data_IF_012547699336
#
_entry.id   IF_012547699336
#
_cell.length_a   1.000
_cell.length_b   1.000
_cell.length_c   1.000
_cell.angle_alpha   90.00
_cell.angle_beta   90.00
_cell.angle_gamma   90.00
#
_symmetry.space_group_name_H-M   'P 1'
#
loop_
_entity.id
_entity.type
_entity.pdbx_description
1 polymer ?
#
# COMPACT_ATOMS: atom_id res chain seq x y z
N UNK A 1 -1.44 10.96 -67.54
CA UNK A 1 -0.33 9.97 -67.04
C UNK A 1 0.03 10.20 -65.73
N UNK A 2 -0.25 11.91 -65.52
CA UNK A 2 0.40 12.62 -64.05
C UNK A 2 -0.02 12.31 -63.02
N UNK A 3 -1.63 11.71 -62.77
CA UNK A 3 -2.50 11.53 -61.90
C UNK A 3 -1.78 9.99 -60.90
N UNK A 4 -1.87 9.28 -61.95
CA UNK A 4 -1.56 7.36 -61.61
C UNK A 4 -0.34 7.81 -60.53
N UNK A 5 0.53 8.70 -60.73
CA UNK A 5 1.75 8.53 -59.96
C UNK A 5 1.28 9.55 -59.01
N UNK A 6 0.98 10.36 -58.60
CA UNK A 6 -0.02 11.42 -57.57
C UNK A 6 -0.58 10.48 -56.57
N UNK A 7 -1.28 9.33 -56.54
CA UNK A 7 -2.42 8.66 -56.12
C UNK A 7 -1.08 7.71 -55.15
N UNK A 8 -0.54 7.22 -56.08
CA UNK A 8 0.53 6.10 -55.53
C UNK A 8 1.63 6.42 -54.17
N UNK A 9 1.87 8.07 -54.69
CA UNK A 9 2.80 8.83 -53.71
C UNK A 9 2.19 9.16 -52.31
N UNK A 10 1.15 9.28 -52.26
CA UNK A 10 -0.22 9.61 -51.48
C UNK A 10 -0.51 8.44 -50.29
N UNK A 11 -0.51 7.01 -51.41
CA UNK A 11 -0.40 5.96 -50.26
C UNK A 11 0.72 5.76 -49.94
N UNK A 12 1.66 5.80 -50.48
CA UNK A 12 3.08 5.10 -49.82
C UNK A 12 3.55 6.22 -48.27
N UNK A 13 2.98 7.72 -48.70
CA UNK A 13 2.97 8.24 -47.49
C UNK A 13 2.32 8.27 -46.16
N UNK A 14 0.44 7.72 -46.50
CA UNK A 14 -0.09 7.06 -45.53
C UNK A 14 0.32 5.50 -45.08
N UNK A 15 0.93 4.46 -45.87
CA UNK A 15 1.74 3.33 -45.14
C UNK A 15 2.90 4.05 -44.24
N UNK A 16 3.18 4.67 -44.56
CA UNK A 16 4.56 5.15 -43.58
C UNK A 16 3.90 5.92 -42.79
N UNK A 17 3.31 6.73 -42.35
CA UNK A 17 2.39 7.30 -41.51
C UNK A 17 2.04 6.53 -40.61
N UNK A 18 1.16 5.27 -41.05
CA UNK A 18 0.42 4.07 -40.38
C UNK A 18 1.83 3.18 -39.42
N UNK A 19 2.47 2.99 -40.18
CA UNK A 19 3.70 2.48 -39.66
C UNK A 19 4.52 3.67 -38.77
N UNK A 20 4.12 4.48 -38.23
CA UNK A 20 5.24 5.35 -37.59
C UNK A 20 4.52 5.27 -35.84
N UNK A 21 3.44 5.07 -35.77
CA UNK A 21 2.81 4.71 -34.39
C UNK A 21 3.13 3.13 -34.17
N UNK A 22 3.75 2.39 -35.16
CA UNK A 22 4.02 0.96 -33.66
C UNK A 22 5.66 0.96 -33.24
N UNK A 23 5.96 2.29 -33.51
CA UNK A 23 7.69 2.12 -32.71
C UNK A 23 7.18 2.83 -31.23
N UNK A 24 7.11 1.06 -30.59
CA UNK A 24 7.28 1.02 -29.30
C UNK A 24 7.47 2.23 -27.96
N UNK A 25 5.83 2.18 -27.75
CA UNK A 25 5.42 2.61 -26.22
C UNK A 25 5.86 1.16 -25.53
N UNK A 26 7.29 1.18 -25.23
CA UNK A 26 7.24 0.06 -23.72
C UNK A 26 6.89 0.67 -23.08
N UNK A 27 5.80 1.17 -23.17
CA UNK A 27 5.35 1.84 -21.61
C UNK A 27 4.01 1.05 -20.84
N UNK A 28 4.08 0.47 -19.56
CA UNK A 28 3.06 -0.14 -19.59
C UNK A 28 1.38 0.29 -19.08
N UNK A 29 0.55 0.31 -19.04
CA UNK A 29 -0.69 0.83 -19.10
C UNK A 29 -1.49 -0.28 -18.17
N UNK A 30 -1.98 0.25 -16.93
CA UNK A 30 -2.55 -0.42 -15.99
C UNK A 30 -4.46 -0.19 -16.40
N UNK A 31 -4.87 -0.93 -16.60
CA UNK A 31 -6.26 -0.93 -16.42
C UNK A 31 -6.73 -0.12 -15.18
N UNK A 32 -8.20 0.68 -15.79
CA UNK A 32 -8.76 2.02 -14.62
C UNK A 32 -9.11 1.48 -13.32
N UNK A 33 -9.93 0.34 -14.40
CA UNK A 33 -11.15 -0.49 -13.25
C UNK A 33 -10.55 -1.37 -12.12
N UNK A 34 -8.89 -1.91 -12.65
CA UNK A 34 -8.64 -3.50 -12.22
C UNK A 34 -7.27 -3.14 -12.43
N UNK A 35 -6.34 -2.54 -11.44
CA UNK A 35 -4.57 -2.52 -11.04
C UNK A 35 -3.92 -4.10 -11.53
N UNK A 36 -4.90 -5.20 -11.03
CA UNK A 36 -4.00 -6.35 -11.41
C UNK A 36 -4.18 -6.62 -12.86
N UNK A 37 -4.49 -5.95 -13.84
CA UNK A 37 -4.29 -6.20 -15.48
C UNK A 37 -3.47 -5.28 -15.74
N UNK A 38 -2.61 -5.22 -16.59
CA UNK A 38 -2.08 -4.05 -17.46
C UNK A 38 -1.73 -4.30 -18.91
N UNK A 39 -1.69 -3.51 -19.88
CA UNK A 39 -1.12 -3.58 -21.07
C UNK A 39 0.48 -3.51 -20.73
N UNK A 40 1.35 -4.29 -21.76
CA UNK A 40 2.74 -4.13 -21.90
C UNK A 40 2.69 -5.08 -23.46
N UNK A 41 3.67 -4.32 -24.22
CA UNK A 41 4.10 -4.53 -25.59
C UNK A 41 2.47 -5.14 -26.69
N UNK A 42 1.55 -4.37 -26.29
CA UNK A 42 0.46 -4.50 -27.11
C UNK A 42 -0.30 -5.98 -26.29
N UNK A 43 0.31 -6.50 -25.29
CA UNK A 43 -0.32 -7.97 -24.89
C UNK A 43 -0.92 -7.27 -23.43
N UNK A 44 -1.75 -7.99 -23.27
CA UNK A 44 -2.57 -7.88 -22.06
C UNK A 44 -2.24 -8.79 -20.54
N UNK A 45 -1.63 -8.78 -19.68
CA UNK A 45 -1.14 -9.38 -18.70
C UNK A 45 -2.07 -9.02 -17.36
N UNK A 46 -2.29 -10.21 -16.29
CA UNK A 46 -2.44 -10.58 -15.08
C UNK A 46 -1.65 -10.70 -14.00
N UNK A 47 -1.62 -9.88 -12.79
CA UNK A 47 -0.44 -10.09 -12.17
C UNK A 47 -1.01 -11.44 -11.19
N UNK A 48 -0.26 -12.53 -10.84
CA UNK A 48 -0.58 -13.86 -10.41
C UNK A 48 -0.60 -13.41 -8.58
N UNK A 49 -1.41 -13.95 -7.91
CA UNK A 49 -1.04 -14.40 -6.44
C UNK A 49 0.12 -15.92 -6.81
N UNK A 50 1.12 -15.36 -6.96
CA UNK A 50 2.44 -16.57 -6.73
C UNK A 50 3.81 -15.71 -6.55
N UNK A 51 4.23 -15.50 -5.51
CA UNK A 51 5.03 -15.26 -4.85
C UNK A 51 6.37 -15.93 -5.76
N UNK A 52 7.70 -14.84 -6.11
CA UNK A 52 8.89 -14.98 -7.08
C UNK A 52 9.64 -14.67 -6.57
N UNK A 53 11.04 -15.96 -5.57
CA UNK A 53 12.15 -15.40 -5.10
C UNK A 53 13.17 -14.97 -5.69
N UNK A 54 13.62 -14.27 -4.87
CA UNK A 54 14.43 -12.90 -5.29
C UNK A 54 15.80 -13.07 -5.95
N UNK A 55 15.75 -14.63 -5.63
CA UNK A 55 17.37 -15.06 -6.74
C UNK A 55 16.79 -15.38 -7.64
N UNK A 56 15.54 -15.91 -8.32
CA UNK A 56 15.21 -16.14 -9.43
C UNK A 56 14.51 -15.12 -10.54
N UNK A 57 14.81 -13.98 -10.21
CA UNK A 57 15.28 -12.64 -10.46
C UNK A 57 16.45 -12.67 -11.52
N UNK A 58 16.29 -12.29 -13.10
CA UNK A 58 17.64 -12.56 -14.20
C UNK A 58 17.80 -11.15 -14.45
N UNK A 59 16.83 -10.15 -14.86
CA UNK A 59 17.17 -8.65 -15.55
C UNK A 59 15.87 -8.29 -14.90
N UNK A 60 16.31 -6.85 -14.75
CA UNK A 60 15.34 -5.35 -14.98
C UNK A 60 14.49 -5.26 -16.54
N UNK A 61 13.27 -5.60 -16.93
CA UNK A 61 12.55 -5.46 -18.19
C UNK A 61 11.93 -4.38 -18.66
N UNK A 62 11.37 -3.54 -17.24
CA UNK A 62 11.23 -2.29 -17.89
C UNK A 62 11.05 -1.68 -16.10
N UNK A 63 11.37 -0.13 -15.85
CA UNK A 63 11.43 0.84 -15.01
C UNK A 63 10.01 1.66 -14.88
N UNK A 64 9.39 1.41 -13.81
CA UNK A 64 8.30 2.27 -13.58
C UNK A 64 7.78 2.02 -12.15
N UNK A 65 6.98 2.98 -11.47
CA UNK A 65 6.84 3.18 -10.18
C UNK A 65 4.90 4.23 -10.41
N UNK A 66 3.72 2.88 -9.59
CA UNK A 66 2.99 3.21 -10.08
C UNK A 66 2.36 3.38 -8.90
N UNK A 67 1.61 4.04 -7.95
CA UNK A 67 0.67 4.11 -6.52
C UNK A 67 -0.80 4.03 -6.96
N UNK A 68 -1.24 2.59 -6.41
CA UNK A 68 -2.37 2.34 -6.43
C UNK A 68 -3.40 2.46 -5.43
N UNK A 69 -4.38 3.24 -5.07
CA UNK A 69 -5.22 3.76 -4.13
C UNK A 69 -6.16 2.80 -3.84
N UNK A 70 -6.14 1.92 -2.27
CA UNK A 70 -6.92 0.78 -1.90
C UNK A 70 -7.88 1.65 -0.82
N UNK A 71 -9.21 0.76 -1.05
CA UNK A 71 -9.90 1.31 0.00
C UNK A 71 -10.57 2.56 0.17
N UNK A 72 -9.93 3.68 -0.38
CA UNK A 72 -10.82 5.14 -0.75
C UNK A 72 -12.19 5.14 -0.70
N UNK A 73 -12.73 5.44 0.13
CA UNK A 73 -14.30 5.70 0.23
C UNK A 73 -13.97 7.35 1.05
N UNK A 74 -15.17 8.39 0.52
CA UNK A 74 -15.98 9.38 0.77
C UNK A 74 -15.76 9.61 2.38
N UNK A 75 -15.17 8.92 3.28
CA UNK A 75 -14.26 8.82 4.57
C UNK A 75 -13.27 8.59 5.12
N UNK A 76 -12.61 7.97 4.32
CA UNK A 76 -11.18 7.08 4.29
C UNK A 76 -10.50 7.31 3.12
N UNK A 77 -8.94 8.22 3.65
CA UNK A 77 -8.19 8.13 3.03
C UNK A 77 -7.58 6.89 2.61
N UNK A 78 -7.42 6.42 1.64
CA UNK A 78 -7.22 4.73 1.36
C UNK A 78 -5.53 4.92 1.48
N UNK A 79 -4.95 3.51 1.63
CA UNK A 79 -4.16 2.82 1.51
C UNK A 79 -3.04 2.98 -0.11
N UNK A 80 -1.85 3.80 0.31
CA UNK A 80 -1.34 3.01 -1.40
C UNK A 80 -0.28 2.58 -1.29
N UNK A 81 -0.30 1.65 -2.17
CA UNK A 81 0.28 0.15 -2.50
C UNK A 81 1.47 0.77 -3.35
N UNK A 82 2.70 0.31 -3.53
CA UNK A 82 3.63 0.55 -4.83
C UNK A 82 3.42 -0.67 -5.48
N UNK A 83 3.26 -0.27 -6.69
CA UNK A 83 3.77 -1.28 -7.93
C UNK A 83 4.90 -1.01 -8.24
N UNK A 84 5.88 -1.67 -8.53
CA UNK A 84 7.34 -1.74 -9.01
C UNK A 84 7.91 -2.15 -10.38
N UNK A 85 8.58 -1.90 -11.12
CA UNK A 85 9.08 -2.62 -12.63
C UNK A 85 8.62 -3.91 -12.81
N UNK A 86 8.79 -4.10 -14.09
CA UNK A 86 9.04 -5.61 -14.47
C UNK A 86 10.23 -5.80 -14.75
N UNK A 87 10.12 -7.47 -14.13
CA UNK A 87 11.51 -8.23 -14.14
C UNK A 87 11.30 -9.50 -14.94
N UNK A 88 12.78 -9.81 -15.77
CA UNK A 88 12.32 -11.26 -16.43
C UNK A 88 12.81 -12.18 -14.90
N UNK A 89 12.44 -13.55 -14.79
CA UNK A 89 12.78 -14.26 -14.09
C UNK A 89 13.76 -15.52 -15.18
N UNK A 90 14.10 -16.36 -14.51
CA UNK A 90 15.44 -17.36 -15.18
C UNK A 90 14.68 -18.21 -15.85
N UNK A 91 13.46 -18.67 -15.84
CA UNK A 91 12.38 -19.15 -16.29
C UNK A 91 11.84 -18.67 -18.09
N UNK A 92 12.59 -17.48 -18.00
CA UNK A 92 12.10 -16.71 -19.23
C UNK A 92 10.54 -15.95 -19.18
N UNK A 93 9.69 -16.19 -17.70
CA UNK A 93 8.85 -15.65 -17.45
C UNK A 93 9.05 -14.18 -17.25
N UNK A 94 7.91 -13.42 -16.68
CA UNK A 94 8.00 -12.32 -16.02
C UNK A 94 7.46 -11.75 -14.87
N UNK A 95 7.60 -11.21 -13.80
CA UNK A 95 7.66 -10.61 -12.52
C UNK A 95 7.29 -9.56 -12.09
N UNK A 96 6.43 -8.29 -11.29
CA UNK A 96 6.42 -7.42 -11.03
C UNK A 96 6.23 -7.44 -9.54
N UNK A 97 6.96 -6.16 -9.20
CA UNK A 97 7.21 -5.77 -7.51
C UNK A 97 5.90 -5.04 -7.21
N UNK A 98 5.55 -5.71 -5.79
CA UNK A 98 4.56 -5.10 -5.30
C UNK A 98 4.79 -4.61 -3.86
N UNK A 99 4.72 -3.68 -3.37
CA UNK A 99 5.50 -3.40 -2.15
C UNK A 99 7.27 -3.77 -2.36
N UNK A 100 7.34 -5.25 -1.14
CA UNK A 100 8.46 -5.59 -1.41
C UNK A 100 8.51 -6.85 -1.85
N UNK A 101 7.45 -7.23 -2.14
CA UNK A 101 7.48 -8.79 -2.94
C UNK A 101 7.40 -8.89 -4.58
N UNK A 102 7.67 -9.85 -4.91
CA UNK A 102 7.53 -10.13 -6.49
C UNK A 102 6.92 -11.09 -6.74
N UNK A 103 5.94 -10.62 -7.70
CA UNK A 103 4.61 -11.35 -8.30
C UNK A 103 4.83 -11.84 -9.54
N UNK A 104 4.58 -13.24 -10.17
CA UNK A 104 4.52 -14.14 -11.17
C UNK A 104 3.48 -12.87 -12.35
N UNK A 105 3.98 -12.90 -13.23
CA UNK A 105 2.47 -11.73 -14.33
C UNK A 105 2.53 -13.22 -15.47
N UNK A 106 1.33 -13.35 -15.93
CA UNK A 106 1.25 -14.34 -17.34
C UNK A 106 0.04 -13.12 -18.27
N UNK A 107 0.50 -13.51 -19.88
CA UNK A 107 -0.57 -13.40 -20.63
C UNK A 107 -1.66 -13.62 -20.01
N UNK A 108 -2.92 -12.69 -20.44
CA UNK A 108 -3.98 -13.05 -19.64
C UNK A 108 -5.11 -13.98 -20.25
N UNK A 109 -4.67 -14.30 -21.87
CA UNK A 109 -5.22 -15.05 -22.95
C UNK A 109 -4.51 -16.64 -22.79
N UNK A 110 -3.41 -16.62 -21.50
CA UNK A 110 -3.01 -17.87 -21.39
C UNK A 110 -3.31 -18.38 -20.41
N UNK A 111 -3.95 -17.50 -19.10
CA UNK A 111 -4.54 -18.00 -17.63
C UNK A 111 -4.97 -19.79 -17.78
N UNK A 112 -4.52 -20.63 -16.93
CA UNK A 112 -5.49 -21.90 -16.96
C UNK A 112 -6.28 -21.41 -15.30
N UNK A 113 -7.03 -22.92 -15.30
CA UNK A 113 -7.58 -23.02 -13.95
C UNK A 113 -7.10 -22.89 -12.85
N UNK A 114 -6.09 -22.74 -12.54
CA UNK A 114 -5.28 -22.77 -11.80
C UNK A 114 -4.37 -21.79 -11.23
N UNK A 115 -4.28 -20.42 -12.22
CA UNK A 115 -4.14 -19.51 -12.05
C UNK A 115 -4.60 -18.95 -10.71
N UNK A 116 -4.56 -18.35 -10.24
CA UNK A 116 -5.29 -16.97 -9.39
C UNK A 116 -4.10 -15.76 -9.23
N UNK A 117 -5.52 -14.68 -9.61
CA UNK A 117 -5.39 -13.44 -9.82
C UNK A 117 -4.53 -13.37 -8.70
N UNK A 118 -3.68 -12.11 -9.02
CA UNK A 118 -2.85 -11.18 -7.34
C UNK A 118 -4.10 -10.72 -6.77
N UNK A 119 -4.05 -10.96 -5.37
CA UNK A 119 -5.09 -10.38 -3.97
C UNK A 119 -3.90 -9.96 -3.50
N UNK A 120 -4.39 -8.68 -2.31
CA UNK A 120 -3.24 -8.13 -1.29
C UNK A 120 -3.70 -9.57 -0.71
N UNK A 121 -2.46 -9.90 0.12
CA UNK A 121 -2.51 -11.08 1.10
C UNK A 121 -3.21 -10.68 2.08
N UNK A 122 -4.16 -11.97 2.79
CA UNK A 122 -4.24 -11.55 4.11
C UNK A 122 -3.15 -12.24 4.66
N UNK A 123 -2.60 -11.75 5.49
CA UNK A 123 -1.23 -12.49 6.31
C UNK A 123 -2.36 -13.57 7.50
N UNK A 124 -1.95 -14.33 7.39
CA UNK A 124 -1.97 -15.37 8.84
C UNK A 124 -3.65 -16.19 8.93
N UNK A 125 -3.75 -17.65 9.26
CA UNK A 125 -4.97 -17.86 10.15
C UNK A 125 -5.44 -16.69 11.18
N UNK A 126 -4.49 -15.56 11.55
CA UNK A 126 -4.96 -14.09 12.43
C UNK A 126 -5.14 -12.84 10.97
N UNK A 127 -6.01 -13.06 9.92
CA UNK A 127 -6.51 -11.62 9.64
C UNK A 127 -6.29 -10.56 9.29
N UNK A 128 -4.76 -10.59 9.22
CA UNK A 128 -4.30 -8.98 8.76
C UNK A 128 -4.32 -9.11 7.47
N UNK A 129 -4.82 -7.70 6.52
CA UNK A 129 -4.63 -7.81 5.55
C UNK A 129 -3.07 -6.45 5.01
N UNK A 130 -2.63 -7.67 4.27
CA UNK A 130 -1.17 -6.71 3.25
C UNK A 130 -2.12 -5.68 2.90
N UNK A 131 -1.58 -4.39 3.46
CA UNK A 131 -2.39 -3.10 3.18
C UNK A 131 -3.53 -2.63 3.49
N UNK A 132 -3.79 -3.05 4.88
CA UNK A 132 -4.05 -2.60 6.60
C UNK A 132 -3.73 -1.45 6.64
N UNK A 133 -4.13 0.20 6.58
CA UNK A 133 -3.46 1.15 7.13
C UNK A 133 -3.80 1.48 8.73
N UNK A 134 -3.01 0.82 9.81
CA UNK A 134 -2.82 0.80 11.03
C UNK A 134 -3.04 3.07 11.15
N UNK A 135 -4.00 3.37 11.61
CA UNK A 135 -3.66 4.99 12.01
C UNK A 135 -4.53 5.18 13.62
N UNK A 136 -3.81 5.96 14.18
CA UNK A 136 -4.52 6.45 15.14
C UNK A 136 -5.83 6.96 14.86
N UNK A 137 -6.81 6.66 16.09
CA UNK A 137 -8.37 6.56 15.40
C UNK A 137 -8.76 7.98 15.52
N UNK A 138 -9.46 8.54 15.08
CA UNK A 138 -9.60 10.19 14.51
C UNK A 138 -10.63 11.07 15.54
N UNK A 139 -11.19 9.62 16.64
CA UNK A 139 -12.20 9.95 17.52
C UNK A 139 -11.79 10.02 18.97
N UNK A 140 -11.05 8.77 19.33
CA UNK A 140 -10.04 8.66 20.59
C UNK A 140 -8.44 8.48 20.13
N UNK A 141 -7.60 9.84 20.75
CA UNK A 141 -6.36 9.09 19.91
C UNK A 141 -5.61 7.79 20.71
N UNK A 142 -6.01 7.25 22.28
CA UNK A 142 -5.86 6.18 22.91
C UNK A 142 -5.74 4.95 21.82
N UNK A 143 -6.79 5.45 21.21
CA UNK A 143 -6.92 4.08 20.45
C UNK A 143 -6.37 3.56 18.68
N UNK A 144 -6.16 2.72 18.29
CA UNK A 144 -5.60 2.14 17.00
C UNK A 144 -6.66 1.98 16.54
N UNK A 145 -6.90 2.15 14.61
CA UNK A 145 -7.70 1.71 13.64
C UNK A 145 -6.71 0.86 12.77
N UNK A 146 -6.91 -0.42 12.78
CA UNK A 146 -6.26 -1.46 11.59
C UNK A 146 -6.95 -2.72 11.41
N UNK A 147 -6.90 -3.88 11.04
CA UNK A 147 -7.41 -5.24 10.54
C UNK A 147 -9.05 -4.95 10.77
N UNK A 148 -9.54 -3.94 10.63
CA UNK A 148 -11.00 -3.64 10.22
C UNK A 148 -11.38 -3.86 12.39
N UNK A 149 -10.58 -4.12 13.03
CA UNK A 149 -10.86 -3.68 14.09
C UNK A 149 -10.31 -2.38 14.90
N UNK A 150 -10.48 -2.24 16.56
CA UNK A 150 -9.94 -0.67 17.12
C UNK A 150 -9.25 -1.41 18.10
N UNK A 151 -8.07 -0.91 18.20
CA UNK A 151 -7.36 -1.51 19.52
C UNK A 151 -7.02 -0.56 20.20
N UNK A 152 -7.00 -0.80 22.04
CA UNK A 152 -6.96 0.52 22.71
C UNK A 152 -5.28 0.12 23.45
N UNK A 153 -4.71 1.48 23.19
CA UNK A 153 -2.98 1.59 23.84
C UNK A 153 -3.77 1.64 25.48
N UNK A 154 -3.08 0.70 26.12
CA UNK A 154 -3.26 0.21 27.42
C UNK A 154 -1.80 1.02 28.18
N UNK A 155 -1.86 1.18 29.51
CA UNK A 155 -0.60 1.42 30.16
C UNK A 155 0.23 0.07 30.63
N UNK A 156 -0.14 -0.64 30.25
CA UNK A 156 0.68 -2.27 30.12
C UNK A 156 1.91 -2.16 29.14
N UNK A 157 3.03 -1.92 29.72
CA UNK A 157 4.67 -1.81 28.87
C UNK A 157 4.70 -3.62 28.32
N UNK A 158 5.15 -3.50 27.15
CA UNK A 158 5.65 -4.82 26.82
C UNK A 158 7.19 -4.93 26.62
N UNK A 159 8.35 -5.54 26.95
CA UNK A 159 9.49 -5.63 26.82
C UNK A 159 10.31 -5.91 25.26
N UNK A 160 10.92 -5.94 25.08
CA UNK A 160 11.80 -5.97 23.54
C UNK A 160 11.48 -7.58 23.43
N UNK A 161 11.83 -8.60 24.19
CA UNK A 161 11.78 -9.84 24.24
C UNK A 161 10.66 -10.10 23.50
N UNK A 162 9.46 -9.53 24.41
CA UNK A 162 8.28 -9.97 24.06
C UNK A 162 7.53 -9.44 22.59
N UNK A 163 7.91 -8.64 21.93
CA UNK A 163 7.76 -7.88 20.39
C UNK A 163 8.22 -9.55 19.46
N UNK A 164 7.74 -9.70 18.32
CA UNK A 164 7.53 -10.72 17.56
C UNK A 164 7.74 -10.32 15.86
N UNK A 165 6.58 -10.35 15.24
CA UNK A 165 6.68 -9.69 14.05
C UNK A 165 6.75 -8.21 13.90
N UNK A 166 7.57 -7.48 13.10
CA UNK A 166 7.22 -6.19 12.72
C UNK A 166 5.62 -5.75 11.84
N UNK A 167 4.99 -4.86 12.14
CA UNK A 167 3.69 -4.30 11.28
C UNK A 167 4.36 -3.59 10.77
N UNK A 168 4.16 -2.39 11.49
CA UNK A 168 4.34 -0.96 10.36
C UNK A 168 4.88 0.18 11.54
N UNK A 169 5.09 1.83 11.13
CA UNK A 169 5.10 2.79 12.03
C UNK A 169 4.39 3.70 11.39
N UNK A 170 3.77 4.12 12.53
CA UNK A 170 2.69 5.41 12.69
C UNK A 170 3.42 6.72 12.41
N UNK A 171 4.41 6.99 12.96
CA UNK A 171 5.64 8.47 13.22
C UNK A 171 4.40 9.64 13.21
N UNK A 172 3.45 9.34 14.00
CA UNK A 172 2.34 10.18 14.23
C UNK A 172 3.16 11.11 15.68
N UNK A 173 3.15 12.78 15.57
CA UNK A 173 2.69 13.00 17.16
C UNK A 173 1.07 13.62 17.33
N UNK A 174 0.63 13.29 18.61
CA UNK A 174 -0.80 13.97 18.93
C UNK A 174 -1.52 14.57 20.18
N UNK A 175 -1.44 15.91 20.11
CA UNK A 175 -1.67 15.98 21.84
C UNK A 175 -3.52 16.06 21.41
N UNK A 176 -3.79 15.33 22.47
CA UNK A 176 -5.54 15.10 23.15
C UNK A 176 -5.57 15.85 24.44
N UNK A 177 -7.34 15.80 24.87
CA UNK A 177 -7.64 15.69 26.10
C UNK A 177 -7.58 14.34 26.66
N UNK A 178 -7.07 14.22 27.95
CA UNK A 178 -6.68 12.67 28.32
C UNK A 178 -8.26 12.33 29.04
N UNK A 179 -8.85 13.06 28.95
CA UNK A 179 -10.33 12.50 29.70
C UNK A 179 -11.02 11.91 28.69
N UNK A 180 -11.07 12.06 27.55
CA UNK A 180 -11.96 11.82 26.21
C UNK A 180 -10.83 11.30 25.10
N UNK A 181 -9.94 11.62 25.04
CA UNK A 181 -8.82 11.08 23.65
C UNK A 181 -9.24 12.08 22.68
N UNK A 182 -10.07 12.97 23.35
CA UNK A 182 -10.42 13.65 21.68
C UNK A 182 -8.91 14.53 21.22
N UNK A 183 -8.22 14.59 19.99
CA UNK A 183 -7.63 15.28 19.35
C UNK A 183 -7.51 16.69 19.71
N UNK A 184 -6.42 17.51 19.44
CA UNK A 184 -6.30 18.91 19.80
C UNK A 184 -5.29 19.38 18.58
N UNK A 185 -6.02 20.10 17.73
CA UNK A 185 -5.69 20.71 16.02
C UNK A 185 -4.21 21.31 16.55
N UNK A 186 -2.72 20.90 15.92
CA UNK A 186 -1.86 21.88 16.19
C UNK A 186 -1.87 23.19 16.33
N UNK A 187 -3.21 23.93 15.12
CA UNK A 187 -2.98 25.20 15.58
C UNK A 187 -3.29 25.19 16.70
N UNK A 188 -3.24 24.67 17.62
CA UNK A 188 -3.57 25.24 19.00
C UNK A 188 -3.18 24.86 20.24
N UNK A 189 -1.97 23.93 19.34
CA UNK A 189 -0.43 23.51 20.69
C UNK A 189 0.19 24.28 21.26
N UNK A 190 0.43 25.66 20.36
CA UNK A 190 1.38 26.41 21.33
C UNK A 190 0.11 27.94 21.07
N UNK A 191 -0.85 27.50 21.14
CA UNK A 191 -2.02 28.98 21.64
C UNK A 191 -2.17 29.42 22.60
N UNK A 192 -1.77 30.73 23.50
CA UNK A 192 -2.16 31.30 24.81
C UNK A 192 -3.01 31.46 25.09
N UNK A 193 -4.18 30.49 25.96
CA UNK A 193 -5.11 30.87 26.59
C UNK A 193 -5.29 32.06 27.43
N UNK A 194 -5.68 32.79 26.84
CA UNK A 194 -5.45 34.53 27.75
C UNK A 194 -6.67 34.87 28.45
N UNK A 195 -7.62 33.82 28.51
CA UNK A 195 -8.93 33.21 29.03
C UNK A 195 -9.18 32.16 30.49
N UNK A 196 -8.17 31.45 30.60
CA UNK A 196 -7.97 30.23 31.20
C UNK A 196 -8.86 29.82 31.01
N UNK A 197 -9.83 29.07 30.28
CA UNK A 197 -10.53 28.36 30.22
C UNK A 197 -9.96 27.39 29.62
N UNK A 198 -9.04 27.02 29.39
CA UNK A 198 -8.23 25.56 29.26
C UNK A 198 -7.29 24.98 30.10
N UNK A 199 -7.14 26.22 31.40
CA UNK A 199 -6.44 25.49 32.64
C UNK A 199 -6.73 24.52 33.58
N UNK A 200 -7.78 24.14 33.17
CA UNK A 200 -9.09 22.77 33.75
C UNK A 200 -8.92 22.02 33.13
N UNK A 201 -8.35 21.80 31.52
CA UNK A 201 -7.85 20.79 30.44
C UNK A 201 -6.77 19.77 30.64
N UNK A 202 -6.69 18.59 30.98
CA UNK A 202 -6.03 17.64 31.22
C UNK A 202 -5.30 17.45 29.83
N UNK A 203 -4.40 17.81 29.40
CA UNK A 203 -3.86 17.55 28.18
C UNK A 203 -2.39 16.20 27.87
N UNK A 204 -2.74 15.13 27.29
CA UNK A 204 -1.62 14.25 26.83
C UNK A 204 -1.04 14.26 25.50
N UNK A 205 0.39 14.90 25.34
CA UNK A 205 1.27 14.17 23.96
C UNK A 205 1.78 12.78 23.58
N UNK A 206 1.24 12.51 23.04
CA UNK A 206 1.55 10.83 22.54
C UNK A 206 2.52 10.77 21.62
N UNK A 207 3.71 10.37 21.40
CA UNK A 207 4.69 10.15 19.69
C UNK A 207 4.23 8.82 19.58
N UNK A 208 4.00 8.39 18.80
CA UNK A 208 3.27 7.15 18.16
C UNK A 208 4.77 6.59 17.03
N UNK A 209 5.13 5.35 17.77
CA UNK A 209 6.36 5.07 16.34
C UNK A 209 5.92 3.46 15.66
N UNK A 210 6.56 2.83 16.05
CA UNK A 210 6.36 1.43 15.13
C UNK A 210 5.27 0.59 16.25
N UNK A 211 5.07 -0.53 15.86
CA UNK A 211 3.89 -1.57 15.98
C UNK A 211 4.33 -2.75 15.43
N UNK A 212 4.59 -4.05 16.18
CA UNK A 212 4.91 -4.90 16.29
C UNK A 212 3.64 -5.98 17.24
N UNK A 213 3.57 -8.10 16.16
CA UNK A 213 2.84 -8.53 17.11
C UNK A 213 3.09 -8.94 18.20
N UNK A 214 2.62 -9.69 19.40
CA UNK A 214 3.21 -9.85 20.13
C UNK A 214 3.20 -11.02 20.67
N UNK A 215 4.20 -12.01 21.05
CA UNK A 215 4.60 -13.51 21.30
C UNK A 215 3.30 -13.77 21.99
N UNK A 216 3.18 -15.26 21.71
CA UNK A 216 1.86 -15.83 22.11
C UNK A 216 0.96 -15.49 21.93
N UNK A 217 1.03 -14.53 21.70
CA UNK A 217 -1.09 -13.61 21.21
C UNK A 217 -1.12 -13.51 19.71
N UNK A 218 -2.12 -13.63 19.46
CA UNK A 218 -2.70 -13.32 17.98
C UNK A 218 -3.01 -12.02 17.46
N UNK A 219 -2.07 -11.75 16.78
CA UNK A 219 -2.15 -10.32 16.19
C UNK A 219 -3.82 -9.21 15.55
N UNK A 220 -4.85 -10.55 15.67
CA UNK A 220 -5.77 -9.66 15.76
C UNK A 220 -6.45 -8.83 17.53
N UNK A 221 -6.03 -9.98 18.18
CA UNK A 221 -6.23 -9.24 19.64
C UNK A 221 -5.62 -8.44 20.53
N UNK A 222 -4.27 -8.73 19.38
CA UNK A 222 -3.22 -7.89 20.50
C UNK A 222 -2.28 -7.10 20.01
N UNK A 223 -1.60 -6.17 19.92
CA UNK A 223 -0.59 -5.62 19.30
C UNK A 223 0.47 -4.98 20.12
N UNK A 224 1.93 -4.76 20.13
CA UNK A 224 2.28 -4.06 20.82
C UNK A 224 2.32 -2.63 19.70
N UNK A 225 2.49 -1.01 20.45
CA UNK A 225 2.66 -0.27 20.18
C UNK A 225 3.39 1.22 20.52
N UNK A 226 4.30 1.53 20.28
CA UNK A 226 5.27 2.28 20.82
C UNK A 226 4.74 3.56 20.87
N UNK A 227 4.72 3.98 22.12
CA UNK A 227 4.32 5.31 22.33
C UNK A 227 5.21 5.86 23.23
N UNK A 228 5.57 7.35 23.20
CA UNK A 228 7.10 8.11 24.05
C UNK A 228 8.03 6.94 24.51
N UNK A 229 8.50 6.69 23.26
CA UNK A 229 9.65 5.46 23.36
C UNK A 229 9.86 4.44 24.06
N UNK A 230 8.64 3.84 24.37
CA UNK A 230 7.88 2.63 25.31
C UNK A 230 7.33 1.93 24.39
N UNK A 231 7.11 0.57 24.91
CA UNK A 231 6.06 -0.40 23.68
C UNK A 231 5.26 -0.49 24.83
N UNK A 232 3.84 -0.08 24.14
CA UNK A 232 2.72 -0.68 25.19
C UNK A 232 1.61 -1.65 24.18
N UNK A 233 1.21 -2.33 25.59
CA UNK A 233 0.04 -3.18 24.98
C UNK A 233 -1.11 -2.70 24.11
N UNK A 234 -1.86 -3.18 22.88
CA UNK A 234 -3.15 -2.56 22.62
C UNK A 234 -3.52 -3.45 22.66
N UNK A 235 -4.89 -3.43 22.98
CA UNK A 235 -5.70 -4.47 23.17
C UNK A 235 -7.36 -4.25 22.25
N UNK A 236 -7.63 -5.12 21.52
CA UNK A 236 -8.86 -4.91 20.88
C UNK A 236 -10.02 -4.99 21.55
N UNK A 237 -11.18 -4.12 21.28
CA UNK A 237 -12.20 -3.78 21.55
C UNK A 237 -13.10 -3.86 20.68
#
# INVERSE_FOLDING_TARGET
MKWKKFLFLIVLLSVTCLMACQQGQRAIVFHREDFTTFSYQQRSYTILNQKVDVSELDRLELRFLHLEVMGEDKRNKGTSLSVQNLYRIRDGGLCIGIQDDYYRVKPSDELVASDERWKPAVSGEDGLMIGETFRINHRDARMIDGGGHHYRVTNTLVSEEELDEFVTVLAEVVLFRSDTGQRIPSSRWGAMDWTGQDAKEKRDLWTYGSIYTVKEHSAQDVLAIEVNDAYHLAIRE
#
